data_IF_745772874492
#
_entry.id   IF_745772874492
#
_cell.length_a   1.000
_cell.length_b   1.000
_cell.length_c   1.000
_cell.angle_alpha   90.00
_cell.angle_beta   90.00
_cell.angle_gamma   90.00
#
_symmetry.space_group_name_H-M   'P 1'
#
loop_
_entity.id
_entity.type
_entity.pdbx_description
1 polymer ?
#
# COMPACT_ATOMS: atom_id res chain seq x y z
N UNK A 1 9.12 -1.27 10.60
CA UNK A 1 9.57 0.09 10.08
C UNK A 1 9.36 1.55 10.19
N UNK A 2 9.02 2.05 11.15
CA UNK A 2 8.10 2.97 10.83
C UNK A 2 7.92 3.80 9.77
N UNK A 3 7.07 4.06 9.08
CA UNK A 3 6.02 4.65 8.41
C UNK A 3 6.89 5.03 6.50
N UNK A 4 8.54 4.55 6.78
CA UNK A 4 8.81 5.15 5.60
C UNK A 4 9.65 6.19 5.35
N UNK A 5 9.34 7.23 6.39
CA UNK A 5 9.29 8.81 6.51
C UNK A 5 10.92 9.03 6.71
N UNK A 6 11.74 9.84 6.14
CA UNK A 6 12.68 10.05 6.09
C UNK A 6 12.98 11.79 6.27
N UNK A 7 13.31 12.10 7.39
CA UNK A 7 13.55 13.26 8.01
C UNK A 7 14.67 13.91 6.93
N UNK A 8 14.10 15.51 6.15
CA UNK A 8 15.21 16.21 5.72
C UNK A 8 16.52 16.65 6.27
N UNK A 9 17.63 16.49 5.83
CA UNK A 9 19.19 16.74 6.22
C UNK A 9 19.68 17.38 5.10
N UNK A 10 20.37 18.62 5.89
CA UNK A 10 21.56 19.48 5.44
C UNK A 10 22.91 19.37 6.08
N UNK A 11 23.38 19.48 4.72
CA UNK A 11 24.81 19.85 5.46
C UNK A 11 25.41 21.49 5.36
N UNK A 12 25.39 21.75 6.71
CA UNK A 12 25.84 23.31 7.30
C UNK A 12 27.59 23.23 7.74
N UNK A 13 28.20 24.06 7.04
CA UNK A 13 29.41 24.04 7.13
C UNK A 13 29.45 24.96 8.81
N UNK A 14 30.28 24.10 9.77
CA UNK A 14 30.30 24.94 11.23
C UNK A 14 31.84 25.09 11.65
N UNK A 15 32.81 24.61 10.76
CA UNK A 15 34.12 25.61 10.81
C UNK A 15 34.68 25.45 9.69
N UNK A 16 36.22 26.05 9.27
CA UNK A 16 36.78 26.24 8.31
C UNK A 16 37.09 24.85 7.65
N UNK A 17 37.05 23.69 8.41
CA UNK A 17 37.04 22.76 7.92
C UNK A 17 36.51 21.59 7.87
N UNK A 18 35.11 21.65 8.57
CA UNK A 18 34.49 20.86 9.16
C UNK A 18 33.17 20.87 8.40
N UNK A 19 32.27 19.99 7.95
CA UNK A 19 30.76 20.57 7.84
C UNK A 19 30.01 19.10 8.14
N UNK A 20 29.16 19.47 8.83
CA UNK A 20 28.27 18.61 9.54
C UNK A 20 26.67 18.73 9.41
N UNK A 21 26.14 17.04 9.20
CA UNK A 21 24.53 16.87 8.49
C UNK A 21 23.88 17.18 10.13
N UNK A 22 22.96 18.01 9.63
CA UNK A 22 21.58 18.45 10.67
C UNK A 22 20.44 17.92 10.20
N UNK A 23 19.23 17.56 10.95
CA UNK A 23 18.08 17.23 10.58
C UNK A 23 17.34 18.85 10.40
N UNK A 24 16.26 18.93 9.73
CA UNK A 24 16.04 19.96 9.10
C UNK A 24 14.36 19.97 9.20
N UNK A 25 14.00 20.05 10.82
CA UNK A 25 12.69 20.33 11.07
C UNK A 25 11.82 20.55 10.59
N UNK A 26 11.08 20.23 9.81
CA UNK A 26 9.70 22.12 9.30
C UNK A 26 8.61 21.72 10.82
N UNK A 27 7.72 22.71 11.02
CA UNK A 27 7.01 23.12 11.99
C UNK A 27 5.87 21.54 12.11
N UNK A 28 5.52 21.43 11.39
CA UNK A 28 4.53 20.20 11.31
C UNK A 28 5.38 19.19 12.07
N UNK A 29 6.56 18.64 11.59
CA UNK A 29 7.08 17.63 12.53
C UNK A 29 7.80 18.02 13.91
N UNK A 30 7.88 19.13 14.17
CA UNK A 30 7.82 19.67 15.42
C UNK A 30 6.77 19.42 16.54
N UNK A 31 5.28 19.95 15.63
CA UNK A 31 4.29 19.58 16.66
C UNK A 31 4.37 18.05 16.68
N UNK A 32 4.54 17.18 15.40
CA UNK A 32 4.04 16.09 15.54
C UNK A 32 5.37 15.38 17.01
N UNK A 33 6.46 15.62 16.99
CA UNK A 33 7.39 15.49 18.17
C UNK A 33 6.60 15.91 19.25
N UNK A 34 5.75 17.12 19.61
CA UNK A 34 4.90 17.36 21.01
C UNK A 34 3.79 16.63 21.13
N UNK A 35 3.56 16.49 19.80
CA UNK A 35 1.98 14.85 20.27
C UNK A 35 2.70 13.93 20.71
N UNK A 36 3.71 13.34 19.76
CA UNK A 36 4.36 11.80 20.36
C UNK A 36 4.43 12.13 22.00
N UNK A 37 5.28 13.49 22.66
CA UNK A 37 5.52 13.17 24.16
C UNK A 37 4.41 13.00 24.60
N UNK A 38 3.77 13.77 24.11
CA UNK A 38 2.24 13.71 25.55
C UNK A 38 1.60 12.10 24.91
N UNK A 39 1.83 11.47 24.06
CA UNK A 39 1.33 9.81 23.78
C UNK A 39 2.06 8.81 24.14
N UNK A 40 3.36 8.92 24.33
CA UNK A 40 4.71 8.17 25.30
C UNK A 40 4.61 8.02 26.64
N UNK A 41 3.90 9.92 27.39
CA UNK A 41 3.63 9.90 28.54
C UNK A 41 2.18 8.83 28.94
N UNK A 42 1.45 9.27 28.28
CA UNK A 42 0.15 8.59 28.70
C UNK A 42 -0.73 7.30 28.25
N UNK A 43 0.49 7.08 26.80
CA UNK A 43 0.13 4.96 27.05
C UNK A 43 1.19 4.22 27.48
N UNK A 44 2.60 4.66 27.88
CA UNK A 44 3.92 4.61 27.83
C UNK A 44 4.34 2.97 27.54
N UNK A 45 3.82 3.56 25.90
CA UNK A 45 4.08 2.71 25.09
C UNK A 45 4.57 3.16 23.42
N UNK A 46 5.80 3.43 23.34
CA UNK A 46 6.88 3.96 22.41
C UNK A 46 6.32 3.75 20.85
N UNK A 47 6.23 2.47 20.65
CA UNK A 47 5.92 2.20 19.04
C UNK A 47 4.64 2.14 18.39
N UNK A 48 3.65 2.06 19.86
CA UNK A 48 2.14 2.37 19.58
C UNK A 48 1.78 4.02 19.09
N UNK A 49 2.62 4.97 19.71
CA UNK A 49 2.64 6.11 19.99
C UNK A 49 3.19 6.89 18.71
N UNK A 50 3.88 6.10 17.85
CA UNK A 50 5.10 6.73 16.83
C UNK A 50 3.98 6.02 15.70
N UNK A 51 3.37 5.18 15.30
CA UNK A 51 2.48 4.60 14.37
C UNK A 51 1.31 5.21 14.83
N UNK A 52 0.97 6.00 15.83
CA UNK A 52 -0.11 6.94 15.88
C UNK A 52 -0.08 8.06 14.96
N UNK A 53 1.42 8.89 15.00
CA UNK A 53 1.67 9.96 15.01
C UNK A 53 2.44 10.00 13.54
N UNK A 54 3.14 8.83 12.95
CA UNK A 54 3.65 8.85 11.59
C UNK A 54 2.98 7.42 10.65
N UNK A 55 1.92 7.14 11.40
CA UNK A 55 1.04 5.76 10.52
C UNK A 55 2.21 4.43 10.15
N UNK A 56 1.47 3.23 10.29
CA UNK A 56 1.84 2.15 10.15
C UNK A 56 2.29 1.54 9.10
N UNK A 57 3.07 1.86 8.14
CA UNK A 57 3.89 1.58 7.09
C UNK A 57 3.54 0.20 6.70
N UNK A 58 3.95 -0.90 7.47
CA UNK A 58 3.72 -2.24 6.93
C UNK A 58 2.11 -2.45 7.26
N UNK A 59 1.52 -2.19 8.17
CA UNK A 59 -0.06 -2.31 8.51
C UNK A 59 -0.40 -1.96 6.85
N UNK A 60 -0.49 -0.23 6.95
CA UNK A 60 -1.20 -0.14 5.43
C UNK A 60 -0.90 -1.24 3.90
N UNK A 61 0.35 -0.94 4.00
CA UNK A 61 1.04 -2.01 2.70
C UNK A 61 0.25 -3.50 2.53
N UNK A 62 0.26 -4.00 3.88
CA UNK A 62 -0.99 -5.47 4.20
C UNK A 62 -2.26 -5.32 3.84
N UNK A 63 -2.80 -4.44 4.01
CA UNK A 63 -4.15 -3.58 3.80
C UNK A 63 -4.48 -3.39 2.33
N UNK A 64 -3.23 -2.79 1.58
CA UNK A 64 -3.38 -2.30 0.39
C UNK A 64 -2.44 -3.65 -0.52
N UNK A 65 -1.92 -4.68 -0.51
CA UNK A 65 -1.76 -6.00 -1.01
C UNK A 65 -2.88 -6.89 -0.81
N UNK A 66 -3.82 -6.66 0.21
CA UNK A 66 -5.24 -7.61 0.68
C UNK A 66 -6.42 -6.61 -0.68
N UNK A 67 -5.82 -5.27 -0.69
CA UNK A 67 -7.60 -4.89 -1.62
C UNK A 67 -6.90 -5.30 -3.09
N UNK A 68 -5.45 -4.85 -3.41
CA UNK A 68 -4.60 -5.13 -4.90
C UNK A 68 -5.17 -7.15 -5.18
N UNK A 69 -4.95 -7.77 -4.36
CA UNK A 69 -5.69 -9.14 -4.21
C UNK A 69 -6.78 -9.62 -4.80
N UNK A 70 -7.64 -8.64 -3.68
CA UNK A 70 -9.39 -8.83 -3.53
C UNK A 70 -9.83 -8.65 -5.19
N UNK A 71 -9.20 -7.32 -5.51
CA UNK A 71 -9.45 -6.98 -7.10
C UNK A 71 -9.00 -7.45 -7.94
N UNK A 72 -8.01 -8.23 -8.17
CA UNK A 72 -7.33 -9.17 -8.70
C UNK A 72 -8.00 -10.14 -9.03
N UNK A 73 -8.70 -10.69 -8.08
CA UNK A 73 -9.94 -12.50 -7.70
C UNK A 73 -10.86 -11.62 -8.71
N UNK A 74 -11.68 -11.07 -8.28
CA UNK A 74 -12.63 -10.29 -9.26
C UNK A 74 -12.62 -10.25 -10.80
N UNK A 75 -11.52 -9.84 -11.13
CA UNK A 75 -11.19 -9.43 -12.58
C UNK A 75 -10.98 -10.89 -12.87
N UNK A 76 -10.38 -11.88 -12.05
CA UNK A 76 -10.12 -13.51 -12.92
C UNK A 76 -11.31 -14.05 -12.73
N UNK A 77 -12.25 -14.19 -12.03
CA UNK A 77 -13.44 -14.88 -11.74
C UNK A 77 -14.12 -14.41 -12.76
N UNK A 78 -14.39 -12.71 -13.27
CA UNK A 78 -14.96 -12.30 -14.34
C UNK A 78 -14.61 -12.82 -15.43
N UNK A 79 -13.18 -12.60 -16.13
CA UNK A 79 -12.68 -13.30 -17.03
C UNK A 79 -13.14 -14.97 -17.57
N UNK A 80 -12.81 -15.55 -16.15
CA UNK A 80 -13.06 -17.50 -16.08
C UNK A 80 -14.72 -17.15 -16.70
N UNK A 81 -15.92 -16.42 -15.75
CA UNK A 81 -16.89 -16.16 -16.53
C UNK A 81 -17.20 -16.18 -18.09
N UNK A 82 -16.69 -15.02 -18.40
CA UNK A 82 -16.81 -14.62 -19.74
C UNK A 82 -16.53 -15.93 -20.98
N UNK A 83 -15.31 -16.84 -20.31
CA UNK A 83 -14.45 -17.72 -20.76
C UNK A 83 -15.73 -18.90 -21.04
N UNK A 84 -16.22 -19.12 -19.91
CA UNK A 84 -17.21 -20.47 -19.78
C UNK A 84 -18.13 -19.69 -20.73
N UNK A 85 -19.19 -18.43 -20.41
CA UNK A 85 -19.98 -18.35 -21.46
C UNK A 85 -19.75 -18.37 -23.09
N UNK A 86 -18.69 -17.84 -23.59
CA UNK A 86 -18.06 -18.11 -24.81
C UNK A 86 -17.89 -19.60 -25.39
N UNK A 87 -17.73 -20.41 -24.23
CA UNK A 87 -16.87 -22.30 -24.90
C UNK A 87 -18.66 -22.65 -24.85
N UNK A 88 -19.16 -22.25 -24.31
CA UNK A 88 -21.13 -22.81 -23.95
C UNK A 88 -21.68 -22.51 -25.79
N UNK A 89 -21.19 -20.98 -26.23
CA UNK A 89 -21.36 -20.53 -27.31
C UNK A 89 -21.58 -21.35 -28.10
N UNK A 90 -19.58 -21.47 -28.27
CA UNK A 90 -19.33 -22.14 -29.27
C UNK A 90 -19.83 -23.96 -29.36
N UNK A 91 -20.19 -24.40 -28.32
CA UNK A 91 -20.38 -26.23 -27.98
C UNK A 91 -21.79 -26.20 -28.88
N UNK A 92 -22.63 -24.84 -28.47
CA UNK A 92 -23.90 -24.78 -28.87
C UNK A 92 -24.27 -24.49 -30.57
N UNK A 93 -23.22 -23.72 -31.20
CA UNK A 93 -22.94 -23.72 -32.73
C UNK A 93 -22.62 -24.91 -33.43
N UNK A 94 -21.47 -25.71 -32.68
CA UNK A 94 -21.32 -27.09 -33.32
C UNK A 94 -22.03 -27.83 -33.39
N UNK A 95 -22.69 -27.79 -32.28
CA UNK A 95 -24.07 -29.26 -32.00
C UNK A 95 -24.97 -28.53 -33.37
N UNK A 96 -25.14 -27.57 -33.43
CA UNK A 96 -26.44 -26.86 -34.81
C UNK A 96 -25.92 -27.26 -36.14
N UNK A 97 -24.54 -27.28 -36.84
CA UNK A 97 -23.96 -27.10 -37.18
C UNK A 97 -23.98 -29.16 -37.73
N UNK A 98 -23.39 -29.71 -36.60
CA UNK A 98 -23.25 -31.15 -36.78
C UNK A 98 -24.72 -31.67 -37.25
N UNK A 99 -25.96 -31.06 -36.58
CA UNK A 99 -27.46 -31.65 -36.85
C UNK A 99 -27.12 -31.14 -38.52
N UNK A 100 -27.37 -29.99 -38.74
CA UNK A 100 -27.72 -29.96 -40.26
C UNK A 100 -26.48 -30.50 -41.35
N UNK A 101 -25.44 -31.30 -40.85
CA UNK A 101 -24.78 -32.08 -41.87
C UNK A 101 -25.48 -33.40 -41.71
N UNK A 102 -25.94 -33.90 -41.13
CA UNK A 102 -27.11 -35.04 -40.83
C UNK A 102 -28.37 -35.25 -41.72
N UNK A 103 -29.04 -33.84 -41.62
CA UNK A 103 -30.15 -33.97 -42.52
C UNK A 103 -30.18 -33.46 -44.16
#
# INVERSE_FOLDING_TARGET
MLSGYKFKKVRRRVSKRSTQVFFDFTEVEVTKFIVLSHLVDKTKNLDDSIKEVWGDSKAQSERDIKNELKMLSEDFYKFLFEAEDSMFQLKKIISLYRNRLRS
#
